data_IF_436350275397
#
_entry.id   IF_436350275397
#
_cell.length_a   1.000
_cell.length_b   1.000
_cell.length_c   1.000
_cell.angle_alpha   90.00
_cell.angle_beta   90.00
_cell.angle_gamma   90.00
#
_symmetry.space_group_name_H-M   'P 1'
#
loop_
_entity.id
_entity.type
_entity.pdbx_description
1 polymer ?
#
# COMPACT_ATOMS: atom_id res chain seq x y z
N UNK A 1 0.60 -16.39 17.33
CA UNK A 1 2.01 -15.99 16.46
C UNK A 1 1.77 -15.26 15.53
N UNK A 2 1.09 -15.70 14.71
CA UNK A 2 0.55 -14.44 13.78
C UNK A 2 0.11 -13.31 13.66
N UNK A 3 -0.58 -12.93 14.90
CA UNK A 3 -1.84 -12.33 14.62
C UNK A 3 -0.10 -10.64 15.41
N UNK A 4 0.29 -11.24 16.48
CA UNK A 4 1.37 -10.26 16.60
C UNK A 4 1.74 -9.74 15.63
N UNK A 5 2.13 -10.38 14.67
CA UNK A 5 3.71 -10.17 13.32
C UNK A 5 2.58 -9.52 12.78
N UNK A 6 1.50 -9.49 12.66
CA UNK A 6 0.42 -8.68 11.00
C UNK A 6 0.26 -7.21 12.18
N UNK A 7 -0.20 -7.11 13.67
CA UNK A 7 0.05 -5.83 14.62
C UNK A 7 1.15 -4.87 14.52
N UNK A 8 2.48 -6.14 14.71
CA UNK A 8 3.81 -5.50 14.20
C UNK A 8 3.83 -4.57 12.93
N UNK A 9 3.40 -5.02 11.95
CA UNK A 9 3.80 -4.84 10.65
C UNK A 9 2.96 -3.43 10.26
N UNK A 10 1.63 -3.94 10.91
CA UNK A 10 0.38 -2.41 11.06
C UNK A 10 1.47 -1.41 11.22
N UNK A 11 1.86 -1.39 12.49
CA UNK A 11 2.43 -0.35 13.67
C UNK A 11 3.19 0.13 12.59
N UNK A 12 4.20 -0.47 11.76
CA UNK A 12 5.46 0.10 10.92
C UNK A 12 5.06 0.98 9.83
N UNK A 13 3.74 0.49 9.33
CA UNK A 13 3.22 1.18 7.63
C UNK A 13 2.60 2.47 8.90
N UNK A 14 1.48 2.37 9.65
CA UNK A 14 1.43 3.62 10.31
C UNK A 14 2.02 4.98 10.69
N UNK A 15 3.33 4.23 10.98
CA UNK A 15 4.36 4.75 11.05
C UNK A 15 5.00 6.38 9.96
N UNK A 16 5.10 5.32 8.99
CA UNK A 16 5.46 6.53 7.55
C UNK A 16 4.70 6.32 6.74
N UNK A 17 3.61 5.76 6.74
CA UNK A 17 2.31 6.35 5.60
C UNK A 17 1.65 7.61 6.13
N UNK A 18 1.74 8.65 5.15
CA UNK A 18 0.89 9.73 5.02
C UNK A 18 -0.51 9.57 4.25
N UNK A 19 -1.84 10.09 4.67
CA UNK A 19 -2.70 10.50 4.29
C UNK A 19 -2.68 10.21 2.43
N UNK A 20 -1.89 11.02 1.96
CA UNK A 20 -1.74 11.14 0.75
C UNK A 20 -1.63 9.55 0.10
N UNK A 21 -0.44 8.98 0.88
CA UNK A 21 0.00 7.62 0.84
C UNK A 21 -1.92 6.71 0.63
N UNK A 22 -1.91 6.56 1.31
CA UNK A 22 -3.29 5.67 1.10
C UNK A 22 -4.04 5.82 0.05
N UNK A 23 -5.00 7.48 -0.62
CA UNK A 23 -4.91 7.70 -1.45
C UNK A 23 -4.35 7.26 -2.63
N UNK A 24 -3.25 7.28 -3.11
CA UNK A 24 -2.33 6.69 -4.18
C UNK A 24 -2.19 4.96 -4.07
N UNK A 25 -2.35 4.09 -2.89
CA UNK A 25 -2.20 2.93 -2.74
C UNK A 25 -4.10 2.51 -3.45
N UNK A 26 -4.58 3.53 -3.22
CA UNK A 26 -6.16 3.33 -3.34
C UNK A 26 -6.40 3.21 -4.83
N UNK A 27 -5.90 4.45 -5.16
CA UNK A 27 -5.82 4.55 -6.62
C UNK A 27 -5.00 3.21 -7.50
N UNK A 28 -3.39 2.74 -7.04
CA UNK A 28 -3.32 1.87 -7.87
C UNK A 28 -4.06 0.53 -7.83
N UNK A 29 -4.39 0.18 -6.49
CA UNK A 29 -5.67 -0.65 -6.41
C UNK A 29 -6.77 -0.99 -7.24
N UNK A 30 -7.29 0.45 -7.55
CA UNK A 30 -8.45 0.61 -8.56
C UNK A 30 -7.77 0.31 -10.05
N UNK A 31 -7.05 0.82 -10.13
CA UNK A 31 -6.30 1.04 -11.48
C UNK A 31 -5.04 0.57 -12.14
N UNK A 32 -4.95 -1.10 -11.91
CA UNK A 32 -3.30 -1.22 -11.70
C UNK A 32 -2.30 -1.12 -13.21
N UNK A 33 -2.91 -1.04 -14.18
CA UNK A 33 -2.61 -0.63 -15.67
C UNK A 33 -1.80 0.40 -15.74
N UNK A 34 -1.94 1.54 -15.18
CA UNK A 34 -1.75 2.87 -15.14
C UNK A 34 -0.82 3.68 -14.45
N UNK A 35 -1.14 2.71 -13.13
CA UNK A 35 -0.79 3.24 -11.69
C UNK A 35 0.79 2.88 -11.51
N UNK A 36 1.45 4.24 -10.65
CA UNK A 36 2.34 3.54 -9.77
C UNK A 36 4.06 3.86 -10.29
N UNK A 37 3.72 4.66 -11.47
CA UNK A 37 5.63 5.11 -12.06
C UNK A 37 5.87 6.22 -11.38
N UNK A 38 5.31 7.10 -10.54
CA UNK A 38 5.82 8.22 -10.29
C UNK A 38 6.86 8.13 -8.73
N UNK A 39 7.09 8.78 -8.81
CA UNK A 39 8.35 8.74 -7.56
C UNK A 39 7.93 8.67 -5.89
N UNK A 40 6.20 9.30 -5.60
CA UNK A 40 5.91 8.83 -4.33
C UNK A 40 5.55 7.58 -4.44
N UNK A 41 4.78 6.31 -5.71
CA UNK A 41 4.93 4.81 -5.95
C UNK A 41 5.74 4.32 -5.75
N UNK A 42 7.29 4.80 -6.27
CA UNK A 42 8.46 4.00 -6.35
C UNK A 42 8.74 4.11 -4.84
N UNK A 43 8.54 5.34 -4.42
CA UNK A 43 9.15 5.31 -2.27
C UNK A 43 8.31 3.89 -1.83
N UNK A 44 6.88 4.61 -2.29
CA UNK A 44 6.04 3.19 -1.44
C UNK A 44 6.68 1.90 -2.25
N UNK A 45 6.75 1.67 -2.79
CA UNK A 45 7.43 0.31 -3.60
C UNK A 45 8.69 -0.13 -2.33
N UNK A 46 9.81 0.62 -2.43
CA UNK A 46 10.93 0.42 -1.79
C UNK A 46 10.93 0.31 -0.51
N UNK A 47 9.31 0.81 0.43
CA UNK A 47 9.17 0.43 1.52
C UNK A 47 8.23 -0.36 1.76
N UNK A 48 8.17 -1.24 0.82
CA UNK A 48 7.00 -2.60 0.49
C UNK A 48 5.39 -2.30 1.13
N UNK A 49 5.32 -1.32 1.16
CA UNK A 49 4.03 -0.66 1.01
C UNK A 49 2.68 -0.83 -0.20
N UNK A 50 3.61 -0.59 -1.26
CA UNK A 50 2.95 -1.21 -2.71
C UNK A 50 3.92 -2.46 -2.69
N UNK A 51 3.46 -3.68 -3.59
CA UNK A 51 3.96 -4.86 -4.05
C UNK A 51 3.79 -4.69 -5.46
N UNK A 52 5.06 -5.46 -6.01
CA UNK A 52 5.19 -5.33 -7.69
C UNK A 52 4.88 -6.98 -8.04
N UNK A 53 3.85 -7.92 -8.44
CA UNK A 53 3.81 -8.97 -8.96
C UNK A 53 4.48 -9.46 -10.47
N UNK A 54 4.76 -9.96 -10.37
CA UNK A 54 5.00 -10.62 -11.89
C UNK A 54 4.33 -11.45 -12.72
N UNK A 55 3.08 -11.58 -12.47
CA UNK A 55 1.61 -12.17 -13.05
C UNK A 55 0.69 -11.82 -13.29
N UNK A 56 1.42 -10.85 -14.14
CA UNK A 56 0.51 -9.40 -15.07
C UNK A 56 -0.54 -8.78 -14.43
N UNK A 57 -0.64 -8.59 -13.02
CA UNK A 57 -0.76 -7.56 -12.20
C UNK A 57 0.44 -7.06 -11.98
N UNK A 58 0.44 -5.63 -12.78
CA UNK A 58 2.04 -5.02 -12.22
C UNK A 58 2.21 -4.61 -10.56
N UNK A 59 1.10 -4.21 -9.71
CA UNK A 59 1.27 -3.36 -8.80
C UNK A 59 -0.18 -3.50 -8.04
N UNK A 60 0.17 -3.90 -6.64
CA UNK A 60 -0.68 -3.39 -5.48
C UNK A 60 -0.58 -3.69 -4.37
N UNK A 61 -1.03 -3.04 -3.19
CA UNK A 61 -1.35 -2.81 -1.79
C UNK A 61 -0.52 -3.59 -0.94
N UNK A 62 0.42 -4.17 -0.37
CA UNK A 62 0.32 -5.32 0.76
C UNK A 62 -0.92 -5.35 1.50
N UNK A 63 -1.50 -6.21 2.03
CA UNK A 63 -2.40 -6.88 2.48
C UNK A 63 -2.65 -6.47 3.78
N UNK A 64 -1.61 -6.48 4.64
CA UNK A 64 -1.75 -5.34 6.02
C UNK A 64 -2.07 -4.01 5.57
N UNK A 65 -1.12 -3.74 5.06
CA UNK A 65 -1.97 -1.78 4.57
C UNK A 65 -3.67 -1.78 3.88
N UNK A 66 -3.98 -3.06 3.29
CA UNK A 66 -5.51 -3.00 3.21
C UNK A 66 -6.06 -3.09 3.98
N UNK A 67 -5.88 -3.22 5.08
CA UNK A 67 -6.79 -3.62 6.51
C UNK A 67 -6.40 -1.93 7.75
N UNK A 68 -5.42 -1.17 7.33
CA UNK A 68 -5.67 0.05 8.00
C UNK A 68 -7.07 1.03 7.79
N UNK A 69 -7.10 1.00 8.70
CA UNK A 69 -8.35 2.10 8.63
C UNK A 69 -8.23 3.39 8.06
N UNK A 70 -6.86 3.98 7.73
CA UNK A 70 -6.83 5.14 7.00
C UNK A 70 -6.48 4.31 5.21
N UNK A 71 -6.29 3.42 4.87
CA UNK A 71 -6.66 3.13 3.66
C UNK A 71 -8.30 2.95 3.36
N UNK A 72 -9.17 2.21 3.96
CA UNK A 72 -10.13 2.17 4.37
C UNK A 72 -11.04 3.41 3.45
N UNK A 73 -10.69 4.27 4.71
CA UNK A 73 -11.15 5.50 4.56
C UNK A 73 -10.45 6.47 3.80
N UNK A 74 -9.48 6.31 3.29
CA UNK A 74 -8.87 7.50 1.84
C UNK A 74 -9.76 7.60 1.38
N UNK A 75 -10.46 8.48 0.75
CA UNK A 75 -11.36 8.40 -0.35
C UNK A 75 -10.61 9.03 -1.64
N UNK A 76 -10.24 8.59 -2.80
CA UNK A 76 -9.58 8.74 -4.05
C UNK A 76 -10.71 9.52 -5.06
#
# INVERSE_FOLDING_TARGET
MVQAAIEKLAADYRYFLKPADYVLLKAIDSNPADGGNDEQAQDLLHRLALLQYNDGTWRRSHPVVRTLEGYKTADG
#
